data_IF_309001987457
#
_entry.id   IF_309001987457
#
_cell.length_a   1.000
_cell.length_b   1.000
_cell.length_c   1.000
_cell.angle_alpha   90.00
_cell.angle_beta   90.00
_cell.angle_gamma   90.00
#
_symmetry.space_group_name_H-M   'P 1'
#
loop_
_entity.id
_entity.type
_entity.pdbx_description
1 polymer ?
#
# COMPACT_ATOMS: atom_id res chain seq x y z
N UNK A 1 16.58 -2.08 17.04
CA UNK A 1 15.06 -1.26 17.65
C UNK A 1 14.30 -1.82 17.02
N UNK A 2 12.93 -2.15 18.33
CA UNK A 2 12.12 -3.14 18.34
C UNK A 2 10.80 -2.35 18.19
N UNK A 3 9.55 -2.52 17.32
CA UNK A 3 8.48 -1.89 17.84
C UNK A 3 7.62 -2.45 18.58
N UNK A 4 6.87 -1.73 19.23
CA UNK A 4 5.59 -2.19 20.38
C UNK A 4 4.98 -3.43 19.86
N UNK A 5 4.65 -4.34 20.67
CA UNK A 5 3.35 -5.21 20.22
C UNK A 5 2.56 -4.42 19.43
N UNK A 6 1.70 -5.58 18.62
CA UNK A 6 0.53 -5.28 17.97
C UNK A 6 -0.02 -6.09 17.74
N UNK A 7 -1.31 -6.22 17.29
CA UNK A 7 -2.61 -7.28 16.65
C UNK A 7 -2.46 -7.14 15.32
N UNK A 8 -2.55 -8.16 14.64
CA UNK A 8 -2.06 -8.35 13.17
C UNK A 8 -3.12 -8.76 12.43
N UNK A 9 -4.15 -8.49 11.34
CA UNK A 9 -5.12 -9.27 11.08
C UNK A 9 -4.98 -8.59 9.46
N UNK A 10 -5.07 -9.72 8.64
CA UNK A 10 -5.81 -9.82 7.02
C UNK A 10 -6.67 -9.59 6.62
N UNK A 11 -6.77 -8.39 5.63
CA UNK A 11 -8.29 -8.11 5.36
C UNK A 11 -8.65 -8.79 4.24
N UNK A 12 -9.89 -9.11 3.64
CA UNK A 12 -9.86 -10.09 1.79
C UNK A 12 -11.07 -9.26 1.57
N UNK A 13 -11.10 -7.90 2.03
CA UNK A 13 -11.95 -7.37 0.83
C UNK A 13 -11.76 -5.81 1.09
N UNK A 14 -12.28 -5.04 0.58
CA UNK A 14 -12.50 -3.52 0.74
C UNK A 14 -13.75 -3.35 2.12
N UNK A 15 -14.64 -4.21 1.87
CA UNK A 15 -15.32 -3.73 2.82
C UNK A 15 -15.22 -4.45 4.31
N UNK A 16 -14.44 -5.75 4.31
CA UNK A 16 -13.82 -5.87 5.44
C UNK A 16 -12.91 -4.97 5.95
N UNK A 17 -11.80 -4.14 5.57
CA UNK A 17 -10.94 -3.07 5.55
C UNK A 17 -11.60 -1.20 6.21
N UNK A 18 -13.22 -1.69 5.81
CA UNK A 18 -13.45 -0.60 6.16
C UNK A 18 -14.42 -0.54 7.53
N UNK A 19 -14.80 -2.23 7.45
CA UNK A 19 -15.23 -2.71 9.34
C UNK A 19 -14.49 -2.90 10.30
N UNK A 20 -13.41 -3.17 9.48
CA UNK A 20 -12.27 -3.29 10.59
C UNK A 20 -11.37 -1.75 11.23
N UNK A 21 -11.07 -1.31 10.46
CA UNK A 21 -11.14 0.29 10.53
C UNK A 21 -12.23 0.97 11.36
N UNK A 22 -13.65 0.69 11.50
CA UNK A 22 -14.24 1.18 12.22
C UNK A 22 -14.89 0.59 13.52
N UNK A 23 -14.31 -1.18 13.53
CA UNK A 23 -13.91 -1.19 15.02
C UNK A 23 -12.95 -1.36 15.72
N UNK A 24 -12.08 -0.72 15.00
CA UNK A 24 -10.37 -0.25 15.97
C UNK A 24 -10.22 1.10 15.96
N UNK A 25 -10.66 1.88 15.13
CA UNK A 25 -10.93 2.88 15.31
C UNK A 25 -9.01 3.78 15.10
N UNK A 26 -8.89 5.46 15.75
CA UNK A 26 -7.68 5.57 15.90
C UNK A 26 -6.29 4.66 15.96
N UNK A 27 -6.54 3.17 16.82
CA UNK A 27 -5.53 2.42 16.95
C UNK A 27 -5.40 1.69 15.72
N UNK A 28 -6.16 1.55 14.86
CA UNK A 28 -5.54 0.71 14.10
C UNK A 28 -4.97 1.47 12.78
N UNK A 29 -3.87 0.72 12.37
CA UNK A 29 -3.31 1.18 10.67
C UNK A 29 -3.34 0.66 9.66
N UNK A 30 -3.49 1.07 8.03
CA UNK A 30 -3.31 -0.21 7.21
C UNK A 30 -1.80 -0.10 6.84
N UNK A 31 -1.65 -1.42 7.05
CA UNK A 31 -0.07 -2.57 6.60
C UNK A 31 -0.46 -2.78 4.78
N UNK A 32 0.28 -2.20 4.02
CA UNK A 32 0.70 -1.85 2.83
C UNK A 32 2.11 -2.27 2.41
N UNK A 33 3.02 -1.79 1.57
CA UNK A 33 4.47 -1.93 1.57
C UNK A 33 5.34 -2.06 2.74
N UNK A 34 4.85 -1.51 3.88
CA UNK A 34 5.54 -1.49 4.80
C UNK A 34 7.06 -0.28 5.49
N UNK A 35 6.96 -0.04 4.39
CA UNK A 35 8.56 0.73 3.90
C UNK A 35 8.66 2.07 4.45
N UNK A 36 7.22 2.76 5.31
CA UNK A 36 7.37 4.23 5.63
C UNK A 36 6.87 3.59 7.27
N UNK A 37 5.56 3.20 7.49
CA UNK A 37 5.04 2.55 8.60
C UNK A 37 5.80 1.42 9.43
N UNK A 38 6.71 0.55 9.10
CA UNK A 38 7.24 -0.52 9.86
C UNK A 38 8.43 0.15 10.27
N UNK A 39 9.07 1.06 9.22
CA UNK A 39 10.57 1.68 10.15
C UNK A 39 10.16 2.98 10.99
N UNK A 40 8.55 3.73 11.01
CA UNK A 40 8.28 4.29 11.87
C UNK A 40 7.93 4.11 13.23
N UNK A 41 7.27 2.92 13.46
CA UNK A 41 7.29 1.87 14.15
C UNK A 41 8.54 1.31 15.35
N UNK A 42 9.54 1.07 14.29
CA UNK A 42 10.37 0.64 14.74
C UNK A 42 11.36 1.61 15.82
N UNK A 43 10.77 3.72 15.26
CA UNK A 43 11.02 3.85 15.94
C UNK A 43 10.72 4.54 17.24
N UNK A 44 9.24 3.82 16.89
CA UNK A 44 8.27 4.59 17.88
C UNK A 44 7.56 5.71 18.15
N UNK A 45 7.72 6.40 16.80
CA UNK A 45 7.23 7.31 16.09
C UNK A 45 5.63 7.20 15.86
N UNK A 46 5.38 5.41 15.85
CA UNK A 46 4.00 5.59 15.46
C UNK A 46 3.94 3.94 16.69
N UNK A 47 2.53 3.26 16.87
CA UNK A 47 2.73 2.78 17.97
C UNK A 47 0.92 2.09 17.86
N UNK A 48 0.61 2.06 16.97
CA UNK A 48 -0.74 0.94 16.67
C UNK A 48 -0.87 -0.07 17.18
N UNK A 49 -2.12 -0.34 17.89
CA UNK A 49 -2.30 -1.60 18.29
C UNK A 49 -2.75 -2.43 17.71
N UNK A 50 -3.23 -2.00 16.35
CA UNK A 50 -3.55 -3.52 15.24
C UNK A 50 -3.07 -2.66 14.18
N UNK A 51 -2.09 -3.46 13.15
CA UNK A 51 -2.08 -3.70 11.64
C UNK A 51 -3.11 -4.28 10.50
N UNK A 52 -3.57 -3.56 9.61
CA UNK A 52 -4.65 -4.26 9.29
C UNK A 52 -3.75 -4.20 7.72
N UNK A 53 -3.43 -5.51 7.36
CA UNK A 53 -2.95 -5.89 5.97
C UNK A 53 -4.06 -6.14 4.80
N UNK A 54 -4.01 -5.49 4.00
CA UNK A 54 -4.42 -4.84 2.83
C UNK A 54 -4.20 -5.84 1.66
N UNK A 55 -2.78 -6.30 1.30
CA UNK A 55 -2.09 -6.88 0.57
C UNK A 55 -2.76 -8.02 -0.20
N UNK A 56 -3.51 -8.78 0.52
CA UNK A 56 -3.83 -9.37 -0.02
C UNK A 56 -5.08 -9.36 -0.93
N UNK A 57 -5.42 -8.07 -1.03
CA UNK A 57 -6.97 -7.67 -1.92
C UNK A 57 -6.35 -7.40 -2.84
N UNK A 58 -6.18 -8.31 -3.77
CA UNK A 58 -5.89 -8.28 -5.39
C UNK A 58 -6.56 -6.71 -6.13
N UNK A 59 -7.20 -6.35 -6.08
CA UNK A 59 -8.40 -5.61 -7.05
C UNK A 59 -8.07 -4.25 -6.78
N UNK A 60 -6.83 -3.86 -5.10
CA UNK A 60 -5.68 -2.74 -5.23
C UNK A 60 -4.91 -2.95 -5.90
N UNK A 61 -4.36 -3.74 -6.72
CA UNK A 61 -2.89 -3.87 -7.39
C UNK A 61 -3.01 -3.74 -8.86
N UNK A 62 -4.26 -3.40 -9.65
CA UNK A 62 -5.03 -3.35 -11.09
C UNK A 62 -4.33 -2.45 -11.36
N UNK A 63 -3.21 -2.43 -12.38
CA UNK A 63 -2.81 -1.22 -13.31
C UNK A 63 -3.36 -1.85 -14.87
N UNK A 64 -4.62 -0.35 -15.43
CA UNK A 64 -5.40 -0.31 -16.77
C UNK A 64 -5.74 0.49 -16.97
N UNK A 65 -6.36 0.51 -18.55
CA UNK A 65 -7.25 1.21 -18.84
C UNK A 65 -8.17 1.37 -18.88
N UNK A 66 -9.12 2.47 -18.23
CA UNK A 66 -10.46 2.56 -18.16
C UNK A 66 -11.05 3.44 -18.28
N UNK A 67 -11.82 3.50 -19.87
CA UNK A 67 -11.99 4.34 -20.78
C UNK A 67 -10.75 5.10 -21.45
N UNK A 68 -10.63 6.41 -21.03
CA UNK A 68 -9.83 7.89 -21.13
C UNK A 68 -9.19 7.79 -20.19
N UNK A 69 -8.93 7.23 -18.81
CA UNK A 69 -8.15 7.01 -17.94
C UNK A 69 -7.40 5.88 -17.81
N UNK A 70 -6.17 6.06 -16.84
CA UNK A 70 -5.57 5.36 -15.83
C UNK A 70 -5.49 5.11 -14.79
N UNK A 71 -5.94 3.72 -15.01
CA UNK A 71 -6.15 3.36 -13.34
C UNK A 71 -5.26 2.52 -12.88
N UNK A 72 -5.08 3.30 -11.34
CA UNK A 72 -3.43 2.46 -11.08
C UNK A 72 -4.22 1.99 -9.46
N UNK A 73 -4.36 0.60 -9.26
CA UNK A 73 -4.67 0.04 -7.88
C UNK A 73 -3.62 0.64 -6.61
N UNK A 74 -4.34 1.22 -5.28
CA UNK A 74 -3.18 1.38 -4.64
C UNK A 74 -2.01 0.49 -3.88
N UNK A 75 -2.30 -0.47 -4.26
CA UNK A 75 -1.22 -1.52 -4.24
C UNK A 75 -0.29 -1.62 -5.32
N UNK A 76 -0.37 -0.97 -6.25
CA UNK A 76 0.34 -1.11 -7.45
C UNK A 76 2.28 -0.59 -7.00
N UNK A 77 3.09 -1.68 -6.65
CA UNK A 77 4.27 -1.36 -5.90
C UNK A 77 5.15 -0.37 -6.95
N UNK A 78 6.40 0.60 -6.34
CA UNK A 78 6.62 1.40 -7.44
C UNK A 78 7.39 0.77 -8.66
N UNK A 79 7.77 -0.58 -8.42
CA UNK A 79 8.60 -1.60 -9.21
C UNK A 79 7.35 -1.94 -10.14
N UNK A 80 6.21 -2.32 -10.22
CA UNK A 80 4.87 -2.51 -11.06
C UNK A 80 4.86 -1.45 -11.78
N UNK A 81 4.57 -0.27 -11.54
CA UNK A 81 4.62 1.36 -11.55
C UNK A 81 5.48 1.25 -13.15
N UNK A 82 6.79 1.35 -12.70
CA UNK A 82 8.35 1.54 -13.77
C UNK A 82 8.33 0.52 -14.65
N UNK A 83 7.71 -0.36 -14.31
CA UNK A 83 7.94 -2.02 -15.49
C UNK A 83 6.96 -1.90 -16.10
N UNK A 84 5.49 -0.95 -16.26
CA UNK A 84 4.53 -1.30 -16.71
C UNK A 84 4.49 -0.58 -18.06
N UNK A 85 4.70 -1.53 -19.28
CA UNK A 85 3.76 -0.90 -20.52
C UNK A 85 2.77 -0.16 -20.48
N UNK A 86 1.79 -0.60 -19.69
CA UNK A 86 0.64 0.17 -19.53
C UNK A 86 1.10 1.74 -19.31
N UNK A 87 1.53 1.80 -18.19
CA UNK A 87 1.58 3.44 -17.33
C UNK A 87 3.03 3.88 -19.00
N UNK A 88 3.92 3.27 -19.04
CA UNK A 88 4.69 4.07 -19.92
C UNK A 88 4.29 4.39 -21.39
N UNK A 89 3.19 3.93 -21.77
CA UNK A 89 2.39 4.31 -23.09
C UNK A 89 1.93 5.25 -22.56
N UNK A 90 1.19 5.61 -21.55
CA UNK A 90 -0.14 6.42 -21.21
C UNK A 90 0.32 7.63 -20.20
N UNK A 91 1.51 7.39 -19.37
CA UNK A 91 2.15 8.24 -18.39
C UNK A 91 3.39 8.31 -18.81
N UNK A 92 4.08 8.23 -19.28
CA UNK A 92 5.82 7.94 -19.44
C UNK A 92 6.81 8.67 -18.32
N UNK A 93 6.40 10.45 -17.68
CA UNK A 93 6.71 10.60 -16.70
C UNK A 93 6.35 10.06 -15.31
N UNK A 94 5.31 9.42 -15.53
CA UNK A 94 5.08 8.31 -13.94
C UNK A 94 5.57 7.35 -13.84
N UNK A 95 6.14 6.59 -14.94
CA UNK A 95 7.05 5.48 -14.92
C UNK A 95 8.61 5.49 -14.05
N UNK A 96 8.77 6.74 -15.23
CA UNK A 96 10.16 7.26 -15.23
C UNK A 96 10.64 8.16 -13.69
N UNK A 97 9.61 8.41 -13.01
CA UNK A 97 9.03 9.05 -11.31
C UNK A 97 9.21 7.81 -10.72
N UNK A 98 8.73 6.61 -10.94
CA UNK A 98 8.67 5.30 -10.09
C UNK A 98 9.79 4.45 -9.83
N UNK A 99 10.45 5.08 -10.88
CA UNK A 99 12.09 4.28 -10.79
C UNK A 99 13.08 5.12 -10.36
N UNK A 100 12.69 6.27 -9.31
CA UNK A 100 13.76 7.48 -8.86
C UNK A 100 13.41 7.47 -7.32
N UNK A 101 12.36 6.28 -6.98
CA UNK A 101 11.54 6.27 -5.36
C UNK A 101 12.14 4.76 -4.63
N UNK A 102 12.73 5.06 -3.58
CA UNK A 102 13.30 4.06 -2.22
C UNK A 102 14.28 3.70 -3.01
N UNK A 103 14.80 2.23 -3.38
CA UNK A 103 15.73 1.21 -4.25
C UNK A 103 14.82 -0.21 -4.30
N UNK A 104 15.79 -0.70 -5.10
CA UNK A 104 15.10 -2.01 -6.13
C UNK A 104 14.63 -2.94 -4.72
N UNK A 105 14.73 -2.72 -3.51
CA UNK A 105 14.53 -4.34 -2.46
C UNK A 105 12.83 -4.05 -2.53
#
# INVERSE_FOLDING_TARGET
>A
MVPQSFDYVRANSIQDVVALLSRHGTNAKLLAGGHSLIPAMKLRLHAPGTLIDVTGIRELNEIKIDGNRLRIGSLATHHSIESSKVVAKNCLVLAEAASRIGDPQ
#
